data_IF_843909702422
#
_entry.id   IF_843909702422
#
_cell.length_a   1.000
_cell.length_b   1.000
_cell.length_c   1.000
_cell.angle_alpha   90.00
_cell.angle_beta   90.00
_cell.angle_gamma   90.00
#
_symmetry.space_group_name_H-M   'P 1'
#
loop_
_entity.id
_entity.type
_entity.pdbx_description
1 polymer ?
#
# COMPACT_ATOMS: atom_id res chain seq x y z
N UNK A 1 23.79 6.31 4.58
CA UNK A 1 22.72 7.60 5.15
C UNK A 1 21.68 7.16 5.51
N UNK A 2 21.21 7.39 7.00
CA UNK A 2 20.01 7.08 7.96
C UNK A 2 18.79 7.43 7.21
N UNK A 3 17.38 6.40 7.34
CA UNK A 3 16.65 6.24 6.94
C UNK A 3 15.73 7.71 7.51
N UNK A 4 15.77 8.39 7.90
CA UNK A 4 15.05 10.04 8.48
C UNK A 4 15.64 10.76 7.95
N UNK A 5 17.05 10.57 7.28
CA UNK A 5 17.74 11.95 6.27
C UNK A 5 17.23 11.24 4.92
N UNK A 6 17.40 10.23 4.33
CA UNK A 6 16.31 9.87 3.48
C UNK A 6 15.15 10.33 3.07
N UNK A 7 14.44 10.02 4.26
CA UNK A 7 12.94 10.79 3.96
C UNK A 7 12.99 12.35 4.19
N UNK A 8 13.85 13.17 4.62
CA UNK A 8 13.78 14.55 4.38
C UNK A 8 14.31 14.98 3.16
N UNK A 9 15.60 14.12 2.60
CA UNK A 9 15.93 14.67 1.09
C UNK A 9 14.96 14.26 0.27
N UNK A 10 13.90 13.10 0.47
CA UNK A 10 12.61 13.30 -0.34
C UNK A 10 11.37 14.54 0.10
N UNK A 11 11.48 14.94 0.69
CA UNK A 11 10.72 15.96 1.10
C UNK A 11 10.85 17.04 0.82
N UNK A 12 12.63 17.45 0.45
CA UNK A 12 13.14 18.48 0.36
C UNK A 12 12.61 19.05 -1.25
N UNK A 13 12.16 18.05 -2.30
CA UNK A 13 11.73 18.38 -3.51
C UNK A 13 10.20 18.75 -3.71
N UNK A 14 9.63 18.77 -2.65
CA UNK A 14 8.40 19.36 -2.72
C UNK A 14 8.18 20.85 -2.39
N UNK A 15 9.30 21.52 -1.52
CA UNK A 15 9.45 22.86 -1.71
C UNK A 15 10.00 23.51 -2.28
N UNK A 16 8.40 23.92 -3.23
CA UNK A 16 8.63 24.66 -4.21
C UNK A 16 7.82 26.31 -3.75
N UNK A 17 7.34 26.29 -2.87
CA UNK A 17 7.39 27.76 -2.02
C UNK A 17 8.04 27.88 -0.78
N UNK A 18 9.06 28.76 -1.00
CA UNK A 18 10.59 28.70 0.23
C UNK A 18 9.95 29.94 1.60
N UNK A 19 8.41 30.85 0.70
CA UNK A 19 7.49 31.51 1.97
C UNK A 19 6.48 30.87 2.62
N UNK A 20 6.27 29.48 2.11
CA UNK A 20 5.60 28.27 3.23
C UNK A 20 5.70 27.12 3.34
N UNK A 21 6.99 26.65 3.45
CA UNK A 21 7.47 25.23 3.19
C UNK A 21 6.96 24.34 3.71
N UNK A 22 6.32 24.27 4.94
CA UNK A 22 5.23 23.26 5.30
C UNK A 22 4.16 23.05 4.31
N UNK A 23 3.17 24.32 4.54
CA UNK A 23 2.36 23.56 2.96
C UNK A 23 2.86 23.19 1.47
N UNK A 24 4.18 23.90 0.90
CA UNK A 24 4.57 23.28 0.11
C UNK A 24 4.68 21.48 -0.19
N UNK A 25 5.34 21.28 1.26
CA UNK A 25 5.69 19.85 1.47
C UNK A 25 4.29 19.26 1.95
N UNK A 26 3.59 19.36 2.54
CA UNK A 26 2.39 19.20 2.46
C UNK A 26 1.19 18.76 0.82
N UNK A 27 1.19 19.79 0.26
CA UNK A 27 0.54 19.88 -1.24
C UNK A 27 1.19 18.92 -2.19
N UNK A 28 2.47 19.19 -1.95
CA UNK A 28 3.22 18.28 -3.07
C UNK A 28 3.43 16.36 -2.35
N UNK A 29 3.11 15.71 -1.26
CA UNK A 29 2.71 15.23 -0.77
C UNK A 29 1.93 14.70 -1.17
N UNK A 30 0.52 14.69 -0.85
CA UNK A 30 -0.93 14.69 -1.57
C UNK A 30 -0.89 14.63 -2.78
N UNK A 31 -0.29 15.40 -3.48
CA UNK A 31 -0.25 15.55 -4.94
C UNK A 31 0.36 13.70 -5.45
N UNK A 32 1.71 13.73 -4.79
CA UNK A 32 2.29 12.37 -4.93
C UNK A 32 1.89 10.87 -4.62
N UNK A 33 0.84 11.12 -3.37
CA UNK A 33 0.15 10.15 -2.88
C UNK A 33 -1.15 9.98 -4.28
N UNK A 34 -1.98 10.82 -4.77
CA UNK A 34 -3.12 10.62 -5.27
C UNK A 34 -2.67 10.50 -6.87
N UNK A 35 -1.58 10.96 -7.51
CA UNK A 35 -1.03 10.38 -8.28
C UNK A 35 -0.29 8.71 -8.41
N UNK A 36 0.14 8.06 -7.59
CA UNK A 36 0.04 7.06 -6.89
C UNK A 36 -0.82 5.87 -7.05
N UNK A 37 -1.78 6.35 -6.55
CA UNK A 37 -3.67 6.06 -6.47
C UNK A 37 -4.02 6.12 -7.41
N UNK A 38 -4.48 7.52 -8.32
CA UNK A 38 -4.14 6.81 -9.83
C UNK A 38 -3.89 5.96 -10.48
N UNK A 39 -2.47 5.97 -10.74
CA UNK A 39 -1.28 5.14 -11.19
C UNK A 39 -1.99 3.74 -11.92
N UNK A 40 -2.71 3.17 -9.98
CA UNK A 40 -2.93 1.69 -9.76
C UNK A 40 -4.02 1.64 -10.68
N UNK A 41 -4.93 2.38 -11.65
CA UNK A 41 -6.16 2.17 -12.12
C UNK A 41 -6.11 2.51 -13.70
N UNK A 42 -4.49 3.01 -14.28
CA UNK A 42 -4.24 2.89 -15.33
C UNK A 42 -3.34 2.06 -16.27
N UNK A 43 -4.58 0.96 -17.27
CA UNK A 43 -4.51 0.20 -17.63
C UNK A 43 -3.01 0.41 -18.73
N UNK A 44 -2.45 -0.37 -19.29
CA UNK A 44 -1.49 -0.51 -19.57
C UNK A 44 -0.05 0.31 -20.04
N UNK A 45 0.06 1.22 -18.91
CA UNK A 45 1.19 1.33 -18.32
C UNK A 45 1.80 0.44 -17.03
N UNK A 46 3.37 0.45 -17.38
CA UNK A 46 4.17 -0.08 -16.39
C UNK A 46 4.42 0.72 -15.20
N UNK A 47 4.27 0.98 -14.42
CA UNK A 47 4.45 2.40 -13.25
C UNK A 47 5.57 1.48 -12.23
N UNK A 48 6.40 2.22 -11.45
CA UNK A 48 7.44 1.33 -10.56
C UNK A 48 6.38 0.50 -9.09
N UNK A 49 5.03 1.11 -9.16
CA UNK A 49 4.05 0.53 -8.58
C UNK A 49 3.62 -1.05 -9.12
N UNK A 50 3.44 -1.24 -10.60
CA UNK A 50 3.01 -2.09 -11.27
C UNK A 50 4.52 -3.05 -11.92
N UNK A 51 5.23 -2.96 -11.29
CA UNK A 51 6.86 -3.94 -11.92
C UNK A 51 6.71 -5.01 -11.08
N UNK A 52 6.40 -5.95 -11.69
CA UNK A 52 7.05 -7.55 -10.81
C UNK A 52 8.15 -7.76 -9.72
N UNK A 53 8.18 -7.85 -8.93
CA UNK A 53 9.44 -7.57 -8.41
C UNK A 53 10.60 -8.93 -8.86
N UNK A 54 11.78 -8.92 -9.07
CA UNK A 54 12.47 -9.04 -10.09
C UNK A 54 12.46 -10.76 -9.31
N UNK A 55 12.79 -10.77 -8.06
CA UNK A 55 12.11 -11.87 -7.49
C UNK A 55 11.07 -12.95 -7.43
N UNK A 56 10.35 -12.52 -8.44
CA UNK A 56 9.02 -13.42 -8.47
C UNK A 56 8.65 -13.60 -10.00
N UNK A 57 9.77 -14.28 -10.80
CA UNK A 57 9.97 -15.20 -11.80
C UNK A 57 9.29 -16.34 -11.49
N UNK A 58 8.37 -16.76 -10.34
CA UNK A 58 7.94 -18.38 -10.30
C UNK A 58 6.63 -18.39 -9.32
N UNK A 59 5.64 -16.94 -9.73
CA UNK A 59 4.27 -16.99 -9.07
C UNK A 59 3.36 -16.82 -10.43
N UNK A 60 3.13 -17.65 -11.07
CA UNK A 60 1.75 -17.38 -11.94
C UNK A 60 0.41 -17.54 -11.26
N UNK A 61 0.23 -16.46 -10.64
CA UNK A 61 -0.89 -16.11 -10.50
C UNK A 61 -1.66 -14.81 -10.56
N UNK A 62 -3.05 -14.45 -11.28
CA UNK A 62 -3.50 -13.09 -10.92
C UNK A 62 -4.54 -12.97 -9.34
N UNK A 63 -3.67 -11.90 -8.45
CA UNK A 63 -4.78 -11.96 -7.73
C UNK A 63 -4.68 -9.81 -7.38
N UNK A 64 -5.49 -9.31 -7.83
CA UNK A 64 -5.24 -7.87 -7.82
C UNK A 64 -5.88 -7.80 -6.54
N UNK A 65 -5.86 -7.87 -5.50
CA UNK A 65 -6.44 -7.62 -3.86
C UNK A 65 -5.20 -7.38 -3.21
N UNK A 66 -4.34 -8.45 -3.65
CA UNK A 66 -3.19 -8.47 -2.82
C UNK A 66 -1.83 -6.87 -2.49
N UNK A 67 -1.98 -6.37 -3.96
CA UNK A 67 -1.38 -4.73 -4.22
C UNK A 67 -2.39 -4.04 -3.76
N UNK A 68 -3.56 -3.74 -3.14
CA UNK A 68 -3.75 -2.61 -2.24
C UNK A 68 -2.96 -2.00 -1.71
N UNK A 69 -2.35 -3.07 -0.45
CA UNK A 69 -1.80 -3.03 0.50
C UNK A 69 0.19 -1.98 -0.20
N UNK A 70 0.68 -1.36 0.56
CA UNK A 70 1.87 -0.62 0.30
C UNK A 70 2.87 -1.81 0.15
N UNK A 71 3.40 -2.24 -0.59
CA UNK A 71 4.35 -2.98 -1.52
C UNK A 71 5.69 -2.28 -0.21
N UNK A 72 5.42 -2.73 0.84
CA UNK A 72 6.43 -2.76 2.26
C UNK A 72 7.90 -3.33 1.74
N UNK A 73 8.72 -1.81 1.10
CA UNK A 73 9.67 -2.25 0.59
C UNK A 73 10.49 -2.42 2.17
N UNK A 74 10.64 -3.46 2.45
CA UNK A 74 11.31 -3.69 3.51
C UNK A 74 11.25 -5.28 2.99
N UNK A 75 11.85 -6.00 2.18
CA UNK A 75 12.85 -6.84 2.80
C UNK A 75 13.30 -6.98 3.85
N UNK A 76 12.44 -7.59 4.75
CA UNK A 76 12.98 -7.91 6.67
C UNK A 76 13.88 -8.93 6.04
N UNK A 77 15.37 -8.53 6.28
CA UNK A 77 16.15 -9.73 5.85
C UNK A 77 15.87 -11.03 6.82
N UNK A 78 15.48 -12.13 6.33
CA UNK A 78 15.45 -12.96 7.28
C UNK A 78 13.65 -13.16 7.18
N UNK A 79 13.18 -12.84 6.88
CA UNK A 79 11.75 -13.05 7.05
C UNK A 79 11.04 -14.02 5.92
N UNK A 80 11.19 -15.41 6.28
CA UNK A 80 10.46 -16.42 5.56
C UNK A 80 8.77 -16.25 5.84
N UNK A 81 8.42 -15.42 4.17
CA UNK A 81 7.24 -15.19 3.93
C UNK A 81 6.48 -16.90 3.51
N UNK A 82 5.96 -17.37 4.68
CA UNK A 82 4.93 -18.68 4.28
C UNK A 82 3.91 -17.99 3.64
N UNK A 83 3.44 -18.62 2.58
CA UNK A 83 1.84 -18.25 2.15
C UNK A 83 0.94 -18.95 3.02
N UNK A 84 -0.14 -18.25 3.26
CA UNK A 84 -0.70 -18.86 4.13
C UNK A 84 -1.83 -19.43 3.23
N UNK A 85 -2.36 -20.92 3.79
CA UNK A 85 -3.54 -21.57 2.99
C UNK A 85 -4.62 -20.72 3.11
N UNK A 86 -5.25 -21.59 1.76
CA UNK A 86 -6.75 -20.26 1.30
C UNK A 86 -6.76 -20.53 2.59
N UNK A 87 -7.56 -21.51 3.25
CA UNK A 87 -8.60 -22.03 4.21
C UNK A 87 -8.14 -21.03 5.76
N UNK A 88 -6.96 -21.15 5.98
CA UNK A 88 -6.36 -20.11 7.32
C UNK A 88 -6.04 -18.29 7.10
N UNK A 89 -6.19 -18.20 5.62
CA UNK A 89 -6.52 -16.83 5.09
C UNK A 89 -7.96 -16.88 5.01
N UNK A 90 -8.89 -17.41 4.73
CA UNK A 90 -10.39 -17.15 4.81
C UNK A 90 -10.80 -16.74 6.25
N UNK A 91 -10.06 -17.37 7.14
CA UNK A 91 -10.19 -17.51 8.56
C UNK A 91 -9.62 -16.05 8.91
N UNK A 92 -8.71 -16.11 8.56
CA UNK A 92 -8.23 -14.26 9.45
C UNK A 92 -8.98 -13.27 9.07
N UNK A 93 -9.39 -13.46 7.54
CA UNK A 93 -9.94 -12.70 7.15
C UNK A 93 -11.09 -12.40 7.98
N UNK A 94 -12.43 -13.43 7.91
CA UNK A 94 -13.07 -13.37 8.97
C UNK A 94 -13.46 -12.99 10.26
N UNK A 95 -12.06 -13.64 11.01
CA UNK A 95 -12.03 -13.04 12.18
C UNK A 95 -11.58 -11.87 12.58
N UNK A 96 -10.59 -10.86 11.22
CA UNK A 96 -10.19 -9.61 11.35
C UNK A 96 -12.15 -8.66 11.29
N UNK A 97 -12.47 -9.44 10.36
CA UNK A 97 -14.13 -8.45 10.22
C UNK A 97 -15.38 -8.68 11.51
N UNK A 98 -15.14 -9.82 11.77
CA UNK A 98 -15.84 -9.76 12.84
C UNK A 98 -14.83 -9.20 13.98
N UNK A 99 -13.96 -9.19 14.59
CA UNK A 99 -13.47 -8.70 15.93
C UNK A 99 -13.46 -6.68 15.65
N UNK A 100 -12.71 -6.84 14.46
CA UNK A 100 -12.44 -5.14 14.81
C UNK A 100 -13.83 -4.52 15.46
N UNK A 101 -13.19 -3.12 15.98
CA UNK A 101 -14.54 -2.74 16.18
C UNK A 101 -14.92 -1.60 15.60
N UNK A 102 -14.47 -0.74 14.49
CA UNK A 102 -14.66 -0.19 13.31
C UNK A 102 -15.20 -0.76 12.41
N UNK A 103 -15.25 -2.00 12.20
CA UNK A 103 -16.39 -2.54 11.16
C UNK A 103 -17.57 -2.45 11.61
N UNK A 104 -18.05 -2.41 12.81
CA UNK A 104 -19.29 -2.79 13.02
C UNK A 104 -20.16 -2.07 12.24
N UNK A 105 -20.20 -0.76 11.93
CA UNK A 105 -20.89 -0.11 11.42
C UNK A 105 -21.40 -0.81 9.53
N UNK A 106 -20.71 -1.49 8.84
CA UNK A 106 -20.90 -2.52 7.82
C UNK A 106 -21.99 -3.90 8.39
N UNK A 107 -22.30 -3.97 9.74
CA UNK A 107 -22.36 -5.46 10.00
C UNK A 107 -24.30 -5.38 10.28
N UNK A 108 -24.88 -4.56 10.02
CA UNK A 108 -25.88 -3.88 9.66
C UNK A 108 -26.50 -3.95 8.74
N UNK A 109 -25.71 -3.74 7.52
CA UNK A 109 -26.84 -3.74 6.07
C UNK A 109 -26.83 -5.77 5.86
N UNK A 110 -25.76 -6.35 6.24
CA UNK A 110 -25.65 -7.81 6.08
C UNK A 110 -26.68 -9.01 6.54
N UNK A 111 -27.31 -8.33 7.45
CA UNK A 111 -28.79 -8.99 8.49
C UNK A 111 -30.01 -8.92 7.81
N UNK A 112 -29.93 -8.01 6.85
CA UNK A 112 -31.41 -7.95 6.25
C UNK A 112 -31.22 -8.31 4.98
N UNK A 113 -30.52 -9.16 4.47
CA UNK A 113 -31.13 -10.58 3.15
C UNK A 113 -31.27 -11.94 4.42
#
# INVERSE_FOLDING_TARGET
>A
MYSIDRKLGHYKKYERNRAKSEGSIAEGYIAEGSLTFCSRFLEGIETRFNRPSLNSANSTSPTPIFRMLPQVRSAIRGAILKELDPISLMQAHRYILFNCAELKISKVSFKKL
#
